data_IF_132747717385
#
_entry.id   IF_132747717385
#
_cell.length_a   1.000
_cell.length_b   1.000
_cell.length_c   1.000
_cell.angle_alpha   90.00
_cell.angle_beta   90.00
_cell.angle_gamma   90.00
#
_symmetry.space_group_name_H-M   'P 1'
#
loop_
_entity.id
_entity.type
_entity.pdbx_description
1 polymer ?
#
# COMPACT_ATOMS: atom_id res chain seq x y z
N UNK A 1 42.35 6.93 2.00
CA UNK A 1 40.78 6.40 2.42
C UNK A 1 39.51 6.50 2.06
N UNK A 2 39.31 5.54 0.42
CA UNK A 2 38.00 5.66 0.27
C UNK A 2 36.70 5.76 0.67
N UNK A 3 35.95 6.83 1.02
CA UNK A 3 34.94 6.77 1.93
C UNK A 3 33.65 6.63 0.88
N UNK A 4 32.81 5.27 1.01
CA UNK A 4 32.37 4.60 0.24
C UNK A 4 30.67 5.43 -0.11
N UNK A 5 30.62 5.35 -1.41
CA UNK A 5 29.42 6.20 -1.86
C UNK A 5 28.51 5.75 -2.99
N UNK A 6 28.37 4.59 -2.79
CA UNK A 6 27.21 3.44 -3.42
C UNK A 6 26.10 3.20 -2.80
N UNK A 7 25.66 3.69 -1.38
CA UNK A 7 24.29 3.26 -0.61
C UNK A 7 23.10 4.00 -0.78
N UNK A 8 23.27 5.39 -1.44
CA UNK A 8 22.26 6.40 -1.56
C UNK A 8 21.68 6.15 -3.42
N UNK A 9 22.03 5.83 -4.15
CA UNK A 9 21.83 6.05 -5.11
C UNK A 9 20.67 4.75 -5.84
N UNK A 10 20.68 3.89 -5.19
CA UNK A 10 20.03 2.86 -5.88
C UNK A 10 18.34 3.40 -4.42
N UNK A 11 18.71 4.04 -3.08
CA UNK A 11 17.69 4.22 -2.49
C UNK A 11 16.97 5.14 -2.99
N UNK A 12 17.98 6.33 -3.64
CA UNK A 12 17.10 7.75 -4.56
C UNK A 12 16.45 6.70 -5.88
N UNK A 13 17.01 5.94 -6.55
CA UNK A 13 16.36 5.49 -7.74
C UNK A 13 14.85 4.38 -7.08
N UNK A 14 14.91 3.74 -6.28
CA UNK A 14 14.20 3.18 -5.40
C UNK A 14 13.00 4.26 -4.92
N UNK A 15 12.76 5.53 -4.65
CA UNK A 15 12.27 6.15 -3.73
C UNK A 15 11.50 7.30 -5.24
N UNK A 16 12.41 6.92 -6.42
CA UNK A 16 11.33 7.42 -7.56
C UNK A 16 10.41 6.44 -8.22
N UNK A 17 11.07 5.20 -8.07
CA UNK A 17 10.32 3.92 -8.45
C UNK A 17 8.62 4.19 -7.59
N UNK A 18 8.88 4.08 -6.49
CA UNK A 18 7.96 4.16 -5.18
C UNK A 18 8.24 4.76 -4.24
N UNK A 19 7.03 6.11 -5.46
CA UNK A 19 7.03 7.73 -4.12
C UNK A 19 6.23 7.01 -2.59
N UNK A 20 7.10 7.46 -1.73
CA UNK A 20 6.53 7.91 -0.42
C UNK A 20 5.01 7.94 -0.03
N UNK A 21 4.35 8.79 -0.94
CA UNK A 21 2.88 9.28 -0.83
C UNK A 21 2.46 8.64 -1.66
N UNK A 22 2.66 7.02 -2.14
CA UNK A 22 1.46 6.34 -3.03
C UNK A 22 0.15 6.76 -2.57
N UNK A 23 -0.49 6.80 -3.58
CA UNK A 23 -2.17 6.45 -3.43
C UNK A 23 -2.81 5.10 -3.58
N UNK A 24 -3.68 4.37 -3.25
CA UNK A 24 -4.84 3.49 -3.53
C UNK A 24 -4.52 3.38 -5.13
N UNK A 25 -5.29 4.61 -5.47
CA UNK A 25 -5.77 4.90 -6.94
C UNK A 25 -4.37 4.22 -8.13
N UNK A 26 -3.14 5.04 -7.44
CA UNK A 26 -1.98 5.04 -8.28
C UNK A 26 -1.68 3.59 -7.97
N UNK A 27 -1.55 3.15 -6.79
CA UNK A 27 -1.08 1.27 -7.03
C UNK A 27 -1.81 0.83 -8.11
N UNK A 28 -3.22 0.84 -7.96
CA UNK A 28 -4.37 -0.23 -8.79
C UNK A 28 -3.76 0.03 -10.44
N UNK A 29 -3.74 1.22 -10.72
CA UNK A 29 -3.37 1.85 -11.91
C UNK A 29 -1.75 1.86 -12.33
N UNK A 30 -1.09 1.60 -11.45
CA UNK A 30 0.48 1.39 -12.12
C UNK A 30 0.75 -0.25 -12.41
N UNK A 31 -0.13 -1.16 -11.15
CA UNK A 31 -0.05 -2.31 -11.48
C UNK A 31 -0.60 -3.17 -12.59
N UNK A 32 -1.83 -2.77 -12.93
CA UNK A 32 -2.58 -2.78 -13.97
C UNK A 32 -2.04 -2.37 -15.17
N UNK A 33 -1.23 -1.33 -15.30
CA UNK A 33 -0.80 -1.31 -16.73
C UNK A 33 0.65 -1.77 -17.06
N UNK A 34 0.97 -1.50 -15.96
CA UNK A 34 2.89 -2.34 -15.87
C UNK A 34 2.48 -3.96 -16.72
N UNK A 35 1.26 -4.60 -16.35
CA UNK A 35 0.79 -5.95 -16.74
C UNK A 35 0.06 -5.98 -18.11
N UNK A 36 -0.41 -4.44 -18.96
CA UNK A 36 -0.79 -4.61 -19.74
C UNK A 36 -2.56 -4.91 -19.56
N UNK A 37 -2.47 -4.87 -18.23
CA UNK A 37 -4.55 -5.29 -17.79
C UNK A 37 -5.41 -4.57 -18.10
N UNK A 38 -6.52 -4.22 -19.19
CA UNK A 38 -7.07 -3.36 -19.27
C UNK A 38 -8.08 -3.07 -18.57
N UNK A 39 -9.26 -1.88 -18.04
CA UNK A 39 -10.28 -1.62 -17.09
C UNK A 39 -11.55 -2.52 -17.99
N UNK A 40 -11.35 -2.64 -19.03
CA UNK A 40 -12.46 -4.08 -19.21
C UNK A 40 -12.46 -5.18 -19.04
N UNK A 41 -10.96 -5.74 -19.24
CA UNK A 41 -10.88 -7.18 -18.31
C UNK A 41 -10.86 -6.79 -16.79
N UNK A 42 -10.64 -6.04 -16.22
CA UNK A 42 -10.90 -5.58 -14.64
C UNK A 42 -12.43 -5.74 -14.58
N UNK A 43 -13.34 -4.74 -15.11
CA UNK A 43 -14.04 -4.63 -15.26
C UNK A 43 -15.22 -6.16 -15.43
N UNK A 44 -14.82 -7.24 -16.16
CA UNK A 44 -15.41 -8.51 -16.90
C UNK A 44 -15.25 -9.26 -15.83
N UNK A 45 -13.53 -9.39 -14.68
CA UNK A 45 -13.10 -10.34 -13.91
C UNK A 45 -14.05 -9.85 -12.47
N UNK A 46 -14.91 -8.07 -12.07
CA UNK A 46 -14.71 -8.27 -10.61
C UNK A 46 -16.04 -7.55 -10.52
N UNK A 47 -16.72 -7.74 -12.14
CA UNK A 47 -18.23 -6.46 -11.86
C UNK A 47 -18.25 -4.71 -11.92
N UNK A 48 -17.39 -5.00 -11.92
CA UNK A 48 -17.12 -3.07 -11.53
C UNK A 48 -16.95 -2.24 -12.97
N UNK A 49 -17.41 -1.31 -13.13
CA UNK A 49 -17.76 -0.91 -14.54
C UNK A 49 -16.56 0.35 -14.53
N UNK A 50 -15.71 0.06 -15.51
CA UNK A 50 -14.77 0.61 -16.61
C UNK A 50 -14.75 2.17 -15.78
N UNK A 51 -15.58 3.34 -15.80
CA UNK A 51 -15.44 4.43 -15.22
C UNK A 51 -15.64 4.62 -13.64
N UNK A 52 -16.35 3.15 -13.06
CA UNK A 52 -16.43 2.93 -11.52
C UNK A 52 -14.90 2.90 -10.89
N UNK A 53 -14.12 1.95 -12.03
CA UNK A 53 -12.45 1.55 -12.11
C UNK A 53 -11.73 2.87 -12.18
N UNK A 54 -12.15 3.69 -13.01
CA UNK A 54 -11.60 4.98 -13.70
C UNK A 54 -10.97 6.04 -12.30
N UNK A 55 -12.39 6.09 -12.06
CA UNK A 55 -12.80 7.14 -10.08
C UNK A 55 -11.67 6.40 -9.10
N UNK A 56 -11.91 5.12 -9.10
CA UNK A 56 -11.10 4.68 -8.14
C UNK A 56 -9.40 4.68 -8.41
N UNK A 57 -8.84 4.58 -9.37
CA UNK A 57 -7.61 4.90 -10.21
C UNK A 57 -6.99 6.16 -10.25
N UNK A 58 -7.99 7.77 -10.06
CA UNK A 58 -7.69 8.46 -9.95
C UNK A 58 -8.03 9.08 -8.48
N UNK A 59 -8.40 8.52 -7.93
CA UNK A 59 -8.68 8.68 -6.45
C UNK A 59 -9.65 9.82 -6.23
N UNK A 60 -10.68 9.86 -7.04
CA UNK A 60 -12.01 10.50 -7.25
C UNK A 60 -13.21 10.17 -6.51
N UNK A 61 -12.69 8.77 -5.90
CA UNK A 61 -14.31 7.78 -5.52
C UNK A 61 -12.93 6.98 -4.00
N UNK A 62 -13.54 7.16 -3.00
CA UNK A 62 -13.09 6.63 -1.85
C UNK A 62 -12.63 5.09 -2.12
N UNK A 63 -12.41 4.43 -1.89
CA UNK A 63 -12.14 2.99 -1.91
C UNK A 63 -11.97 2.33 -0.63
N UNK A 64 -13.29 1.12 -0.85
CA UNK A 64 -14.00 0.50 0.57
C UNK A 64 -13.13 -0.69 0.38
N UNK A 65 -12.88 -1.75 1.45
CA UNK A 65 -12.65 -3.02 1.11
C UNK A 65 -12.82 -4.02 0.60
N UNK A 66 -14.14 -3.73 0.26
CA UNK A 66 -14.72 -4.64 -1.02
C UNK A 66 -14.45 -4.07 -2.15
N UNK A 67 -14.30 -3.43 -2.81
CA UNK A 67 -14.08 -2.91 -4.09
C UNK A 67 -12.54 -3.05 -3.72
N UNK A 68 -11.32 -2.73 -2.79
CA UNK A 68 -9.94 -3.15 -2.79
C UNK A 68 -9.58 -3.82 -2.80
N UNK A 69 -10.82 -5.42 -2.19
CA UNK A 69 -10.66 -6.90 -2.69
C UNK A 69 -10.79 -7.32 -3.52
N UNK A 70 -11.66 -7.11 -4.58
CA UNK A 70 -12.08 -7.19 -5.70
C UNK A 70 -11.15 -7.04 -6.98
N UNK A 71 -10.52 -5.59 -6.86
CA UNK A 71 -9.53 -5.57 -7.47
C UNK A 71 -8.33 -5.89 -7.47
N UNK A 72 -7.80 -5.82 -6.47
CA UNK A 72 -6.62 -6.49 -5.92
C UNK A 72 -6.46 -8.27 -6.51
N UNK A 73 -7.59 -9.04 -6.10
CA UNK A 73 -7.76 -10.02 -6.61
C UNK A 73 -7.53 -10.29 -8.33
N UNK A 74 -8.43 -9.30 -9.02
CA UNK A 74 -7.97 -8.97 -10.01
C UNK A 74 -6.66 -8.93 -10.74
N UNK A 75 -6.15 -7.98 -10.28
CA UNK A 75 -4.90 -7.47 -10.89
C UNK A 75 -3.79 -8.14 -9.84
N UNK A 76 -3.46 -9.15 -9.18
CA UNK A 76 -2.89 -10.19 -8.16
C UNK A 76 -2.21 -8.80 -6.69
N UNK A 77 -2.90 -8.18 -6.43
CA UNK A 77 -2.30 -7.40 -4.99
C UNK A 77 -3.41 -7.52 -4.27
N UNK A 78 -2.53 -7.89 -3.07
CA UNK A 78 -2.58 -8.14 -1.81
C UNK A 78 -4.09 -6.82 -1.30
N UNK A 79 -5.41 -6.94 -0.60
CA UNK A 79 -5.92 -6.09 -0.22
C UNK A 79 -5.64 -4.75 0.19
N UNK A 80 -4.53 -4.97 1.47
CA UNK A 80 -3.64 -4.25 2.30
C UNK A 80 -3.17 -3.57 2.21
N UNK A 81 -2.27 -3.77 0.99
CA UNK A 81 -1.52 -3.28 0.03
C UNK A 81 -2.05 -1.69 -0.95
N UNK A 82 -3.30 -2.02 -1.18
CA UNK A 82 -3.89 -1.09 -1.89
C UNK A 82 -4.41 -0.19 -0.55
N UNK A 83 -5.07 -0.52 0.43
CA UNK A 83 -6.08 0.46 1.49
C UNK A 83 -4.52 1.26 2.32
N UNK A 84 -3.59 0.77 2.00
CA UNK A 84 -2.60 1.20 2.99
C UNK A 84 -1.51 1.07 1.79
N UNK A 85 -1.32 1.80 1.00
CA UNK A 85 0.26 2.06 0.36
C UNK A 85 1.47 2.45 0.76
N UNK A 86 1.52 2.93 2.13
CA UNK A 86 2.54 3.37 2.77
C UNK A 86 2.31 2.54 4.20
N UNK A 87 2.12 1.67 3.72
CA UNK A 87 1.45 0.91 5.58
C UNK A 87 0.56 1.40 6.25
N UNK A 88 0.02 0.68 7.36
CA UNK A 88 -0.54 1.09 8.04
C UNK A 88 -0.48 1.72 9.15
N UNK A 89 0.60 1.43 9.65
CA UNK A 89 1.53 2.54 10.51
C UNK A 89 1.73 4.12 10.70
N UNK A 90 1.79 4.39 8.98
CA UNK A 90 1.98 5.66 8.45
C UNK A 90 0.23 6.77 8.16
N UNK A 91 -0.06 5.45 8.12
CA UNK A 91 -1.54 6.20 8.34
C UNK A 91 -2.17 7.08 9.74
N UNK A 92 -1.81 8.21 9.99
CA UNK A 92 -2.67 9.35 11.04
C UNK A 92 -3.93 8.97 11.61
N UNK A 93 -4.99 7.98 11.09
CA UNK A 93 -6.03 7.73 12.11
C UNK A 93 -5.72 6.66 12.62
N UNK A 94 -4.55 5.59 12.46
CA UNK A 94 -4.57 4.54 13.72
C UNK A 94 -3.12 5.11 14.53
N UNK A 95 -2.39 6.32 14.43
CA UNK A 95 -1.44 6.46 15.34
C UNK A 95 -1.63 6.32 16.71
N UNK A 96 -2.63 7.10 17.17
CA UNK A 96 -2.87 6.81 18.41
C UNK A 96 -3.28 5.34 19.17
N UNK A 97 -3.62 4.68 18.31
CA UNK A 97 -4.22 3.26 18.29
C UNK A 97 -2.94 2.55 18.80
N UNK A 98 -2.14 2.97 17.53
CA UNK A 98 -0.74 2.10 18.04
C UNK A 98 0.16 2.08 18.61
N UNK A 99 -0.01 3.76 19.38
CA UNK A 99 0.71 4.24 20.74
C UNK A 99 0.27 3.37 21.74
N UNK A 100 -1.09 3.03 22.05
CA UNK A 100 -1.76 2.51 23.07
C UNK A 100 -1.44 1.10 23.11
N UNK A 101 -1.70 0.43 21.78
CA UNK A 101 -1.83 -0.81 22.08
C UNK A 101 -0.06 -1.79 22.24
N UNK A 102 1.45 -0.65 21.92
CA UNK A 102 2.53 -0.97 22.72
C UNK A 102 2.45 -0.75 24.26
N UNK A 103 1.53 -0.31 24.56
CA UNK A 103 1.58 0.42 26.24
C UNK A 103 0.67 -1.08 26.51
N UNK A 104 -0.13 -0.99 25.74
CA UNK A 104 -1.06 -2.18 26.49
C UNK A 104 0.35 -3.82 26.55
N UNK A 105 0.70 -3.62 25.45
CA UNK A 105 1.52 -5.40 25.34
C UNK A 105 2.33 -4.88 26.04
N UNK A 106 3.19 -4.25 26.11
CA UNK A 106 4.13 -4.47 27.57
C UNK A 106 4.02 -4.26 29.03
N UNK A 107 2.59 -3.84 28.82
CA UNK A 107 1.99 -4.02 30.67
C UNK A 107 1.67 -5.43 30.67
N UNK A 108 1.01 -6.30 29.60
CA UNK A 108 0.58 -7.76 29.79
C UNK A 108 1.36 -8.64 29.14
N UNK A 109 2.76 -8.39 28.60
CA UNK A 109 3.68 -9.11 28.28
C UNK A 109 5.03 -8.49 28.36
N UNK A 110 5.41 -8.75 29.42
CA UNK A 110 6.79 -7.83 30.09
C UNK A 110 7.82 -9.07 29.42
N UNK A 111 8.69 -8.20 27.91
CA UNK A 111 9.24 -8.59 27.00
C UNK A 111 10.59 -8.99 28.08
N UNK A 112 10.80 -9.99 28.39
CA UNK A 112 12.39 -10.27 29.20
C UNK A 112 13.32 -9.87 28.25
N UNK A 113 13.86 -8.57 28.47
CA UNK A 113 15.08 -8.38 27.40
C UNK A 113 16.16 -9.58 27.06
N UNK A 114 16.01 -9.97 25.99
CA UNK A 114 16.77 -10.84 25.35
C UNK A 114 17.79 -10.05 25.44
N UNK A 115 18.94 -10.26 26.57
CA UNK A 115 19.79 -9.70 26.14
C UNK A 115 21.11 -10.62 25.91
N UNK A 116 21.29 -10.26 24.29
CA UNK A 116 22.45 -10.75 23.61
C UNK A 116 23.58 -9.67 23.57
#
# INVERSE_FOLDING_TARGET
MAKQKSNNEFLEMLNDFFPKDATPGELIRAKRTNYQITLEEVEKATGISQSNLSLYENDKKPLGYVQATKIGLAIGLHPMTILFPNGIEADERFKEISRKSVELLNKKIPLKKIAV
#
